data_IF_554027871718
#
_entry.id   IF_554027871718
#
_cell.length_a   1.000
_cell.length_b   1.000
_cell.length_c   1.000
_cell.angle_alpha   90.00
_cell.angle_beta   90.00
_cell.angle_gamma   90.00
#
_symmetry.space_group_name_H-M   'P 1'
#
loop_
_entity.id
_entity.type
_entity.pdbx_description
1 polymer ?
#
# COMPACT_ATOMS: atom_id res chain seq x y z
N UNK A 1 5.48 7.35 -5.12
CA UNK A 1 4.71 8.11 -4.36
C UNK A 1 5.23 9.08 -3.14
N UNK A 2 5.53 8.14 -1.75
CA UNK A 2 6.08 8.86 -0.71
C UNK A 2 7.08 10.49 -1.09
N UNK A 3 7.86 10.04 -1.57
CA UNK A 3 8.43 11.90 -1.83
C UNK A 3 7.57 12.93 -2.16
N UNK A 4 6.27 12.37 -3.10
CA UNK A 4 5.62 13.63 -3.65
C UNK A 4 3.90 14.03 -2.03
N UNK A 5 4.33 13.02 -1.14
CA UNK A 5 3.90 13.31 -0.40
C UNK A 5 4.56 13.76 1.13
N UNK A 6 6.01 13.83 1.07
CA UNK A 6 6.47 14.41 2.00
C UNK A 6 8.32 14.28 0.94
N UNK A 7 8.72 15.21 0.68
CA UNK A 7 9.93 15.35 0.28
C UNK A 7 11.22 15.21 0.64
N UNK A 8 10.79 15.43 2.49
CA UNK A 8 11.82 15.41 3.39
C UNK A 8 12.03 14.19 3.94
N UNK A 9 11.27 12.92 3.68
CA UNK A 9 11.16 11.91 4.01
C UNK A 9 12.35 11.50 4.29
N UNK A 10 12.86 10.84 5.69
CA UNK A 10 13.49 10.35 5.85
C UNK A 10 14.29 8.53 5.23
N UNK A 11 15.25 8.33 5.60
CA UNK A 11 16.22 7.34 4.69
C UNK A 11 14.82 6.17 5.21
N UNK A 12 14.84 5.87 6.40
CA UNK A 12 14.12 4.67 7.47
C UNK A 12 12.49 4.99 6.54
N UNK A 13 12.33 5.76 6.23
CA UNK A 13 10.41 5.67 5.67
C UNK A 13 10.57 5.25 4.22
N UNK A 14 11.86 6.26 3.54
CA UNK A 14 12.08 5.61 2.28
C UNK A 14 12.53 4.32 1.81
N UNK A 15 13.12 3.72 2.78
CA UNK A 15 13.48 2.14 2.62
C UNK A 15 11.61 1.33 3.05
N UNK A 16 11.46 1.69 3.93
CA UNK A 16 10.19 1.06 4.35
C UNK A 16 9.56 1.20 3.17
N UNK A 17 8.91 2.58 2.71
CA UNK A 17 8.21 2.49 1.08
C UNK A 17 8.02 1.74 0.00
N UNK A 18 9.78 1.37 0.10
CA UNK A 18 10.63 0.79 -1.10
C UNK A 18 10.01 -1.02 -0.73
N UNK A 19 10.24 -1.65 0.21
CA UNK A 19 10.66 -2.68 0.69
C UNK A 19 9.01 -3.15 1.76
N UNK A 20 7.71 -2.49 1.74
CA UNK A 20 6.90 -3.03 2.43
C UNK A 20 6.01 -3.78 2.29
N UNK A 21 6.12 -4.48 0.84
CA UNK A 21 5.67 -5.88 0.53
C UNK A 21 7.11 -6.60 -0.01
N UNK A 22 7.73 -6.59 0.24
CA UNK A 22 8.59 -7.86 0.01
C UNK A 22 8.54 -9.39 0.17
N UNK A 23 7.40 -9.34 1.37
CA UNK A 23 7.53 -10.69 0.75
C UNK A 23 6.56 -11.34 -0.10
N UNK A 24 6.05 -10.56 -1.10
CA UNK A 24 5.19 -10.89 -1.96
C UNK A 24 6.26 -11.20 -3.46
N UNK A 25 7.51 -10.57 -2.98
CA UNK A 25 8.57 -10.69 -3.78
C UNK A 25 8.89 -12.62 -4.00
N UNK A 26 8.82 -12.82 -2.50
CA UNK A 26 9.59 -14.15 -2.36
C UNK A 26 8.49 -15.09 -2.45
N UNK A 27 8.76 -16.22 -3.61
CA UNK A 27 7.95 -17.28 -3.90
C UNK A 27 7.55 -18.32 -2.52
N UNK A 28 8.61 -18.51 -1.98
CA UNK A 28 8.96 -19.81 -0.86
C UNK A 28 8.43 -19.36 0.39
N UNK A 29 8.71 -17.87 0.90
CA UNK A 29 8.45 -17.38 1.90
C UNK A 29 6.98 -16.37 1.99
N UNK A 30 6.69 -15.68 1.30
CA UNK A 30 5.31 -15.35 1.37
C UNK A 30 4.31 -15.85 2.50
N UNK A 31 3.77 -15.06 2.90
CA UNK A 31 2.38 -15.56 3.73
C UNK A 31 1.20 -15.47 2.53
N UNK A 32 0.38 -16.54 2.60
CA UNK A 32 -0.38 -16.99 1.87
C UNK A 32 -1.51 -16.58 1.99
N UNK A 33 -2.85 -15.80 1.48
CA UNK A 33 -3.72 -15.70 1.79
C UNK A 33 -5.33 -16.22 2.85
N UNK A 34 -4.77 -17.39 1.65
CA UNK A 34 -5.34 -18.67 1.94
C UNK A 34 -4.87 -19.79 3.44
N UNK A 35 -3.91 -19.38 3.70
CA UNK A 35 -3.85 -19.67 5.04
C UNK A 35 -4.36 -18.81 6.21
N UNK A 36 -5.24 -18.35 6.16
CA UNK A 36 -5.75 -17.27 7.04
C UNK A 36 -7.91 -17.29 6.84
N UNK A 37 -8.66 -17.32 7.90
CA UNK A 37 -9.97 -16.89 7.72
C UNK A 37 -9.82 -15.60 7.42
N UNK A 38 -9.48 -14.60 8.28
CA UNK A 38 -9.68 -13.42 8.64
C UNK A 38 -8.73 -12.56 8.00
N UNK A 39 -8.56 -11.28 7.70
CA UNK A 39 -8.05 -10.57 6.36
C UNK A 39 -7.09 -10.01 7.55
N UNK A 40 -7.46 -9.24 8.07
CA UNK A 40 -6.42 -8.32 9.33
C UNK A 40 -5.72 -9.26 9.91
N UNK A 41 -5.75 -10.84 10.17
CA UNK A 41 -5.08 -11.62 10.61
C UNK A 41 -3.67 -11.31 9.64
N UNK A 42 -4.63 -12.20 8.29
CA UNK A 42 -3.56 -11.57 6.97
C UNK A 42 -2.30 -10.61 6.70
N UNK A 43 -2.95 -9.75 6.83
CA UNK A 43 -2.36 -8.52 6.49
C UNK A 43 -1.56 -8.18 7.73
N UNK A 44 -1.96 -8.79 9.09
CA UNK A 44 -0.84 -8.77 9.96
C UNK A 44 0.39 -9.45 9.79
N UNK A 45 0.06 -10.78 9.59
CA UNK A 45 0.92 -11.61 9.48
C UNK A 45 2.21 -11.20 7.98
N UNK A 46 1.70 -10.76 6.66
CA UNK A 46 2.18 -10.29 5.86
C UNK A 46 3.36 -9.06 6.58
N UNK A 47 2.83 -8.35 6.74
CA UNK A 47 3.58 -7.20 7.73
C UNK A 47 5.23 -7.59 8.67
N UNK A 48 4.28 -8.35 9.22
CA UNK A 48 5.45 -8.85 9.79
C UNK A 48 6.62 -9.92 9.23
N UNK A 49 6.18 -10.44 8.57
CA UNK A 49 7.15 -11.53 7.10
C UNK A 49 7.68 -10.62 6.90
N UNK A 50 7.69 -9.45 6.14
CA UNK A 50 8.13 -8.42 5.22
C UNK A 50 9.15 -7.86 5.63
N UNK A 51 8.83 -7.36 7.30
CA UNK A 51 9.98 -6.93 8.10
C UNK A 51 10.93 -7.64 8.54
N UNK A 52 10.60 -9.01 8.72
CA UNK A 52 11.48 -10.35 8.81
C UNK A 52 12.53 -10.48 7.93
N UNK A 53 11.77 -10.14 6.29
CA UNK A 53 12.82 -10.28 5.43
C UNK A 53 13.84 -9.03 5.13
N UNK A 54 13.21 -7.98 5.05
CA UNK A 54 13.76 -6.06 5.16
C UNK A 54 14.78 -6.52 5.98
N UNK A 55 14.90 -6.90 7.13
CA UNK A 55 16.02 -6.79 8.38
C UNK A 55 16.73 -7.82 7.41
N UNK A 56 16.46 -9.15 6.94
CA UNK A 56 17.93 -9.63 6.97
C UNK A 56 18.30 -9.26 5.57
N UNK A 57 17.65 -8.46 4.71
CA UNK A 57 18.71 -7.68 3.35
C UNK A 57 18.93 -6.29 3.64
N UNK A 58 18.54 -5.74 4.93
CA UNK A 58 19.06 -4.97 5.07
C UNK A 58 20.72 -4.89 5.68
N UNK A 59 20.54 -6.28 6.97
CA UNK A 59 22.03 -6.45 7.26
C UNK A 59 22.87 -6.90 6.52
N UNK A 60 22.83 -7.35 5.11
CA UNK A 60 23.49 -8.06 4.13
C UNK A 60 23.87 -6.60 3.26
N UNK A 61 23.70 -5.75 2.95
CA UNK A 61 23.70 -4.45 2.43
C UNK A 61 24.96 -3.93 3.68
N UNK A 62 24.77 -3.76 4.73
CA UNK A 62 25.29 -2.97 5.73
C UNK A 62 24.66 -1.67 6.32
N UNK A 63 23.33 -1.87 6.34
CA UNK A 63 22.68 -0.29 6.83
C UNK A 63 22.85 -0.71 7.87
N UNK A 64 22.97 0.52 8.24
CA UNK A 64 23.07 1.14 9.76
C UNK A 64 21.93 0.36 10.85
N UNK A 65 22.25 0.02 11.79
CA UNK A 65 21.05 -0.93 13.08
C UNK A 65 19.88 0.13 12.76
N UNK A 66 20.18 1.08 13.47
CA UNK A 66 19.27 2.28 13.93
C UNK A 66 18.19 2.43 12.52
N UNK A 67 18.72 2.45 11.44
CA UNK A 67 18.08 3.12 10.32
C UNK A 67 17.10 1.50 10.19
N UNK A 68 17.71 0.50 9.85
CA UNK A 68 17.13 -1.06 9.74
C UNK A 68 15.92 -1.29 10.54
N UNK A 69 15.99 -0.83 11.90
CA UNK A 69 15.17 -1.29 13.07
C UNK A 69 13.75 0.23 12.96
N UNK A 70 14.13 0.76 12.38
CA UNK A 70 13.07 2.19 12.14
C UNK A 70 12.26 1.50 10.53
N UNK A 71 13.03 1.47 9.73
CA UNK A 71 12.16 0.57 8.28
C UNK A 71 11.36 -0.75 8.92
N UNK A 72 12.03 -1.25 9.49
CA UNK A 72 11.48 -2.95 9.99
C UNK A 72 10.22 -2.15 10.50
N UNK A 73 10.28 -1.67 11.83
CA UNK A 73 9.16 -0.95 12.63
C UNK A 73 8.01 -0.51 11.47
N UNK A 74 8.34 0.39 10.43
CA UNK A 74 7.09 0.96 9.85
C UNK A 74 6.82 -0.09 9.45
N UNK A 75 7.52 -1.19 8.31
CA UNK A 75 6.92 -2.09 7.57
C UNK A 75 5.92 -3.08 8.57
N UNK A 76 5.78 -3.24 9.53
CA UNK A 76 5.12 -3.64 10.46
C UNK A 76 3.87 -3.13 10.52
N UNK A 77 4.11 -1.99 10.72
CA UNK A 77 3.11 -1.02 10.45
C UNK A 77 2.04 -0.30 9.51
N UNK A 78 2.83 -1.17 8.21
CA UNK A 78 2.15 0.04 7.28
C UNK A 78 0.95 -0.41 6.78
N UNK A 79 0.31 -1.60 7.26
CA UNK A 79 -1.51 -1.60 6.96
C UNK A 79 -2.43 -0.56 7.71
N UNK A 80 -1.46 -0.77 9.04
CA UNK A 80 -2.40 -0.04 10.62
C UNK A 80 -2.31 1.08 10.94
N UNK A 81 -1.04 1.69 10.00
CA UNK A 81 -0.85 3.10 10.79
C UNK A 81 -0.17 3.38 12.21
N UNK A 82 -0.54 4.35 12.88
CA UNK A 82 -0.42 4.70 14.49
C UNK A 82 0.28 5.23 15.23
N UNK A 83 1.48 6.16 14.21
CA UNK A 83 2.04 7.44 13.87
C UNK A 83 2.53 8.25 12.86
N UNK A 84 2.74 9.75 13.09
CA UNK A 84 2.59 10.26 11.30
C UNK A 84 3.62 9.45 10.19
N UNK A 85 4.93 8.86 10.46
CA UNK A 85 5.44 7.82 10.08
C UNK A 85 5.07 6.61 9.04
N UNK A 86 4.29 6.24 9.84
CA UNK A 86 3.58 4.48 9.69
C UNK A 86 2.38 4.74 8.76
N UNK A 87 1.65 6.05 9.17
CA UNK A 87 0.49 6.45 8.33
C UNK A 87 0.75 7.04 7.34
N UNK A 88 2.36 7.92 6.85
CA UNK A 88 2.59 8.50 5.57
C UNK A 88 2.69 7.07 4.90
N UNK A 89 3.18 6.11 4.78
CA UNK A 89 3.67 5.11 4.21
C UNK A 89 2.59 4.44 3.85
N UNK A 90 1.34 4.22 5.08
CA UNK A 90 0.10 3.20 4.53
C UNK A 90 -0.12 4.46 3.43
N UNK A 91 -0.46 6.03 3.31
CA UNK A 91 -1.40 6.67 2.36
C UNK A 91 -0.33 6.42 1.13
N UNK A 92 0.86 6.90 0.91
CA UNK A 92 1.76 6.45 -0.06
C UNK A 92 1.21 5.30 -0.90
N UNK A 93 1.30 3.94 -0.09
CA UNK A 93 0.70 2.99 -0.50
C UNK A 93 -0.92 2.94 -0.91
N UNK A 94 -1.81 3.39 -0.28
CA UNK A 94 -2.85 3.59 -0.89
C UNK A 94 -2.97 4.30 -2.40
N UNK A 95 -2.22 5.24 -2.04
CA UNK A 95 -2.42 6.79 -3.77
C UNK A 95 -1.67 5.56 -4.65
N UNK A 96 -0.46 4.89 -4.23
CA UNK A 96 0.30 3.77 -5.22
C UNK A 96 -0.52 2.78 -5.96
N UNK A 97 -2.15 2.60 -5.50
CA UNK A 97 -2.85 1.58 -5.84
C UNK A 97 -3.30 2.20 -7.08
N UNK A 98 -3.95 3.30 -6.80
CA UNK A 98 -4.77 4.03 -7.73
C UNK A 98 -3.85 4.49 -9.06
N UNK A 99 -2.78 5.12 -8.66
CA UNK A 99 -1.90 5.67 -9.79
C UNK A 99 -1.11 4.75 -10.80
N UNK A 100 -0.76 3.70 -9.89
CA UNK A 100 -0.33 2.44 -11.16
C UNK A 100 -0.17 1.25 -11.07
N UNK A 101 -1.33 0.98 -9.66
CA UNK A 101 -1.40 -0.84 -9.79
C UNK A 101 -2.67 -1.20 -10.13
N UNK A 102 -3.53 -0.09 -10.38
CA UNK A 102 -5.18 -0.62 -10.61
C UNK A 102 -5.40 -0.85 -12.51
N UNK A 103 -4.37 -0.22 -13.06
CA UNK A 103 -4.35 -1.13 -14.50
C UNK A 103 -4.39 -2.39 -14.64
N UNK A 104 -3.35 -2.73 -13.60
CA UNK A 104 -2.91 -4.27 -13.74
C UNK A 104 -3.80 -4.98 -12.96
N UNK A 105 -4.31 -4.88 -11.99
CA UNK A 105 -4.99 -5.24 -11.16
C UNK A 105 -6.49 -5.60 -11.74
N UNK A 106 -6.58 -4.47 -12.48
CA UNK A 106 -7.78 -4.61 -13.73
C UNK A 106 -7.69 -5.63 -14.49
N UNK A 107 -6.54 -6.04 -15.24
CA UNK A 107 -6.41 -7.17 -16.51
C UNK A 107 -6.44 -8.47 -15.52
N UNK A 108 -6.42 -8.37 -14.43
CA UNK A 108 -5.87 -9.61 -13.48
C UNK A 108 -7.07 -9.88 -13.23
N UNK A 109 -7.56 -9.08 -12.14
CA UNK A 109 -9.09 -9.54 -11.28
C UNK A 109 -10.68 -9.26 -12.33
N UNK A 110 -10.37 -8.37 -13.29
CA UNK A 110 -11.52 -8.34 -14.22
C UNK A 110 -12.33 -6.71 -13.38
N UNK A 111 -13.34 -5.84 -14.36
CA UNK A 111 -13.91 -4.93 -14.01
C UNK A 111 -14.12 -5.37 -12.84
N UNK A 112 -15.41 -5.98 -12.19
CA UNK A 112 -16.15 -5.61 -10.59
C UNK A 112 -15.50 -6.01 -9.77
N UNK A 113 -14.62 -7.02 -9.82
CA UNK A 113 -13.36 -7.10 -8.56
C UNK A 113 -12.55 -5.28 -8.29
N UNK A 114 -12.07 -4.84 -9.56
CA UNK A 114 -11.62 -3.68 -9.29
C UNK A 114 -12.48 -2.86 -8.95
N UNK A 115 -13.30 -2.89 -9.40
CA UNK A 115 -14.82 -1.90 -8.79
C UNK A 115 -14.64 -1.99 -7.26
N UNK A 116 -15.00 -2.95 -6.69
CA UNK A 116 -15.06 -3.15 -5.42
C UNK A 116 -13.41 -2.81 -4.56
N UNK A 117 -12.34 -3.25 -4.67
CA UNK A 117 -11.20 -2.79 -4.46
C UNK A 117 -11.28 -1.19 -4.45
N UNK A 118 -11.60 -0.69 -5.63
CA UNK A 118 -11.43 0.88 -5.37
C UNK A 118 -12.80 1.95 -4.33
N UNK A 119 -13.78 0.98 -4.69
CA UNK A 119 -14.81 2.04 -3.32
C UNK A 119 -14.29 1.87 -2.29
N UNK A 120 -13.72 0.35 -1.47
CA UNK A 120 -13.37 0.31 -0.51
C UNK A 120 -12.14 0.73 0.05
N UNK A 121 -11.15 0.95 -0.50
CA UNK A 121 -9.43 1.90 -1.12
C UNK A 121 -10.21 3.11 -0.69
N UNK A 122 -11.27 3.84 -1.50
CA UNK A 122 -11.29 5.15 -1.62
C UNK A 122 -11.71 5.45 -0.35
N UNK A 123 -12.48 4.72 0.21
CA UNK A 123 -13.47 5.05 1.99
C UNK A 123 -12.57 5.13 2.76
N UNK A 124 -11.00 4.40 2.76
CA UNK A 124 -10.40 4.55 3.68
C UNK A 124 -9.06 6.11 3.61
N UNK A 125 -9.16 6.33 2.73
CA UNK A 125 -8.46 7.73 2.44
C UNK A 125 -8.87 9.27 3.34
N UNK A 126 -8.21 9.90 3.95
CA UNK A 126 -8.24 10.71 4.60
C UNK A 126 -8.68 11.49 3.14
N UNK A 127 -9.37 12.84 3.58
CA UNK A 127 -9.84 14.27 3.42
C UNK A 127 -8.53 14.97 2.04
N UNK A 128 -7.93 14.79 2.58
CA UNK A 128 -6.60 15.23 1.64
C UNK A 128 -6.25 14.10 0.42
N UNK A 129 -5.86 12.88 0.55
CA UNK A 129 -6.27 12.13 -0.62
C UNK A 129 -6.92 11.89 -1.08
N UNK A 130 -8.44 12.13 -0.78
CA UNK A 130 -9.31 11.68 -1.40
C UNK A 130 -9.31 12.72 -2.68
N UNK A 131 -8.64 13.79 -2.24
CA UNK A 131 -8.75 15.04 -3.63
C UNK A 131 -7.67 14.67 -4.23
N UNK A 132 -6.37 13.91 -4.14
CA UNK A 132 -5.59 13.62 -5.00
C UNK A 132 -6.14 12.45 -6.11
N UNK A 133 -6.57 11.85 -5.39
CA UNK A 133 -7.44 10.49 -6.15
C UNK A 133 -8.59 10.91 -7.40
N UNK A 134 -9.21 12.10 -7.17
CA UNK A 134 -9.86 12.32 -7.67
C UNK A 134 -9.42 13.22 -9.03
N UNK A 135 -8.58 12.99 -9.21
CA UNK A 135 -8.00 13.89 -9.85
C UNK A 135 -6.91 13.01 -11.11
N UNK A 136 -6.63 12.17 -10.37
CA UNK A 136 -6.11 10.73 -11.56
C UNK A 136 -7.20 10.39 -12.65
N UNK A 137 -6.54 10.24 -13.49
CA UNK A 137 -7.31 9.60 -15.11
C UNK A 137 -6.18 8.97 -15.80
N UNK A 138 -6.26 7.88 -16.52
CA UNK A 138 -5.60 6.72 -16.74
C UNK A 138 -5.91 7.04 -18.74
N UNK A 139 -4.79 6.77 -19.37
CA UNK A 139 -4.72 6.39 -20.68
C UNK A 139 -6.17 5.50 -21.64
N UNK A 140 -6.29 4.74 -20.55
CA UNK A 140 -7.71 4.06 -21.11
C UNK A 140 -8.85 4.65 -20.33
N UNK A 141 -9.46 5.58 -20.88
CA UNK A 141 -10.76 6.15 -20.86
C UNK A 141 -12.31 5.04 -19.64
N UNK A 142 -11.95 3.74 -20.48
CA UNK A 142 -12.65 2.46 -19.10
C UNK A 142 -11.98 2.78 -17.80
N UNK A 143 -10.69 2.79 -17.21
CA UNK A 143 -10.62 2.76 -15.82
C UNK A 143 -10.99 3.95 -15.32
N UNK A 144 -10.46 5.04 -16.16
CA UNK A 144 -10.87 6.60 -15.93
C UNK A 144 -12.09 6.68 -15.37
N UNK A 145 -13.47 6.39 -16.19
CA UNK A 145 -14.51 6.22 -15.75
C UNK A 145 -15.18 5.32 -14.71
N UNK A 146 -14.18 3.83 -14.27
CA UNK A 146 -13.99 3.10 -13.46
C UNK A 146 -13.92 3.70 -12.31
N UNK A 147 -12.68 4.46 -12.22
CA UNK A 147 -12.54 5.52 -11.16
C UNK A 147 -13.64 6.31 -10.41
N UNK A 148 -14.08 6.93 -11.71
CA UNK A 148 -14.96 8.31 -11.43
C UNK A 148 -16.46 7.25 -10.73
N UNK A 149 -16.52 6.25 -11.38
CA UNK A 149 -18.05 5.63 -10.71
C UNK A 149 -17.82 4.86 -9.26
N UNK A 150 -16.94 4.50 -8.75
CA UNK A 150 -16.21 3.70 -8.00
C UNK A 150 -16.45 4.91 -6.71
N UNK A 151 -15.51 6.18 -6.94
CA UNK A 151 -15.63 7.17 -6.25
C UNK A 151 -17.26 7.54 -5.79
N UNK A 152 -17.63 7.67 -7.21
CA UNK A 152 -19.44 8.27 -6.66
C UNK A 152 -20.04 7.11 -5.56
N UNK A 153 -20.17 5.80 -5.63
CA UNK A 153 -20.37 5.08 -5.15
C UNK A 153 -20.06 4.88 -3.25
N UNK A 154 -18.69 5.27 -3.37
CA UNK A 154 -18.16 5.29 -2.05
C UNK A 154 -18.50 6.19 -0.88
N UNK A 155 -18.84 7.89 -2.03
CA UNK A 155 -19.28 9.23 -1.62
C UNK A 155 -20.85 8.87 -1.00
N UNK A 156 -20.94 8.27 -1.48
CA UNK A 156 -23.15 7.63 -1.15
C UNK A 156 -23.57 6.82 0.32
N UNK A 157 -21.90 5.71 0.58
CA UNK A 157 -22.19 4.98 1.60
C UNK A 157 -21.74 5.69 3.05
N UNK A 158 -21.29 7.16 2.84
CA UNK A 158 -20.87 7.97 3.96
C UNK A 158 -21.83 8.92 4.36
#
# INVERSE_FOLDING_TARGET
MLLRLDPKADQALQIAALGHDIDRADELRKVRRADYDDYDEFKAAHARNGAKILRSTLAKCGVAGSIADEACRLVTLHEVGGDPHSDLLRDADSISFFEVNMPLYYQREGRDETMRRCIWGYGRLSGRLKKIVKKITYEDETLTQLLKNAIQQACLKD
#
